data_IF_155255138033
#
_entry.id   IF_155255138033
#
_cell.length_a   1.000
_cell.length_b   1.000
_cell.length_c   1.000
_cell.angle_alpha   90.00
_cell.angle_beta   90.00
_cell.angle_gamma   90.00
#
_symmetry.space_group_name_H-M   'P 1'
#
loop_
_entity.id
_entity.type
_entity.pdbx_description
1 polymer ?
#
# COMPACT_ATOMS: atom_id res chain seq x y z
N UNK A 1 62.45 27.56 -26.74
CA UNK A 1 63.18 26.90 -25.77
C UNK A 1 62.27 27.25 -24.48
N UNK A 2 61.69 26.61 -23.83
CA UNK A 2 60.82 24.96 -24.14
C UNK A 2 59.47 25.42 -23.05
N UNK A 3 58.46 25.81 -23.61
CA UNK A 3 56.96 25.61 -23.11
C UNK A 3 56.97 24.28 -22.61
N UNK A 4 57.24 24.32 -21.00
CA UNK A 4 57.19 23.15 -20.08
C UNK A 4 56.38 22.04 -20.32
N UNK A 5 56.35 21.24 -21.78
CA UNK A 5 55.20 20.32 -21.85
C UNK A 5 55.17 19.26 -20.22
N UNK A 6 55.89 19.34 -19.60
CA UNK A 6 55.55 18.62 -17.78
C UNK A 6 54.13 19.25 -17.29
N UNK A 7 54.62 20.60 -17.26
CA UNK A 7 53.25 21.62 -16.86
C UNK A 7 52.27 21.94 -17.45
N UNK A 8 51.95 21.44 -18.66
CA UNK A 8 50.34 21.29 -19.66
C UNK A 8 49.83 19.93 -19.20
N UNK A 9 50.99 18.48 -19.24
CA UNK A 9 49.84 17.52 -18.78
C UNK A 9 49.64 17.28 -17.33
N UNK A 10 50.49 18.26 -15.89
CA UNK A 10 50.04 18.04 -14.68
C UNK A 10 48.28 18.91 -14.85
N UNK A 11 48.25 19.67 -15.57
CA UNK A 11 47.02 21.04 -15.38
C UNK A 11 45.74 20.03 -16.00
N UNK A 12 46.40 19.21 -17.71
CA UNK A 12 45.44 18.74 -18.22
C UNK A 12 45.02 17.38 -17.11
N UNK A 13 45.59 16.66 -16.28
CA UNK A 13 45.26 15.28 -15.36
C UNK A 13 44.71 15.62 -14.23
N UNK A 14 44.79 17.13 -13.65
CA UNK A 14 44.09 17.80 -12.37
C UNK A 14 42.27 17.78 -13.01
N UNK A 15 42.25 18.59 -14.52
CA UNK A 15 41.06 18.79 -14.74
C UNK A 15 40.17 17.51 -15.04
N UNK A 16 41.28 16.84 -16.14
CA UNK A 16 39.94 14.97 -16.13
C UNK A 16 39.86 14.46 -14.55
N UNK A 17 40.76 14.80 -13.95
CA UNK A 17 40.36 14.05 -12.30
C UNK A 17 39.17 14.94 -11.92
N UNK A 18 39.22 16.04 -11.85
CA UNK A 18 38.27 16.97 -11.32
C UNK A 18 36.89 16.80 -11.73
N UNK A 19 36.84 16.70 -13.08
CA UNK A 19 35.98 16.51 -14.28
C UNK A 19 35.03 14.77 -13.91
N UNK A 20 35.99 14.20 -13.52
CA UNK A 20 35.58 12.51 -13.06
C UNK A 20 35.26 12.57 -11.74
N UNK A 21 35.53 13.13 -10.84
CA UNK A 21 35.27 13.27 -9.37
C UNK A 21 33.49 13.47 -9.64
N UNK A 22 33.98 15.33 -10.35
CA UNK A 22 32.15 15.63 -10.07
C UNK A 22 31.26 14.67 -10.62
N UNK A 23 31.47 13.86 -12.01
CA UNK A 23 30.44 13.15 -12.75
C UNK A 23 30.23 12.21 -11.32
N UNK A 24 30.88 11.26 -10.77
CA UNK A 24 30.49 10.00 -10.47
C UNK A 24 30.34 10.73 -8.70
N UNK A 25 30.31 11.99 -8.25
CA UNK A 25 29.48 12.91 -6.86
C UNK A 25 28.53 12.94 -7.37
N UNK A 26 28.21 13.28 -8.83
CA UNK A 26 26.72 13.68 -9.04
C UNK A 26 25.85 12.56 -9.58
N UNK A 27 26.48 11.32 -9.61
CA UNK A 27 25.84 10.39 -10.42
C UNK A 27 25.43 9.83 -8.77
N UNK A 28 26.38 9.32 -7.85
CA UNK A 28 25.68 9.20 -6.59
C UNK A 28 24.66 10.05 -6.46
N UNK A 29 24.72 11.47 -6.01
CA UNK A 29 23.52 12.55 -5.52
C UNK A 29 22.68 11.68 -6.01
N UNK A 30 22.29 11.73 -7.94
CA UNK A 30 21.38 11.25 -8.52
C UNK A 30 20.85 9.76 -8.03
N UNK A 31 21.64 8.83 -8.22
CA UNK A 31 21.10 7.50 -7.57
C UNK A 31 20.35 7.82 -6.12
N UNK A 32 21.07 8.72 -4.55
CA UNK A 32 20.69 8.58 -3.95
C UNK A 32 19.37 9.41 -3.67
N UNK A 33 19.51 10.24 -4.34
CA UNK A 33 17.71 11.22 -4.87
C UNK A 33 16.68 10.40 -5.35
N UNK A 34 16.67 9.31 -6.44
CA UNK A 34 15.67 8.17 -7.09
C UNK A 34 15.47 7.20 -5.97
N UNK A 35 16.92 6.80 -5.43
CA UNK A 35 15.75 6.10 -3.96
C UNK A 35 15.16 6.70 -3.28
N UNK A 36 15.03 7.88 -2.75
CA UNK A 36 15.05 8.92 -2.45
C UNK A 36 13.35 8.98 -2.43
N UNK A 37 13.03 9.38 -3.59
CA UNK A 37 12.30 9.62 -4.52
C UNK A 37 11.44 7.89 -4.31
N UNK A 38 11.59 6.93 -5.20
CA UNK A 38 11.17 5.55 -4.88
C UNK A 38 10.70 5.17 -2.85
N UNK A 39 11.70 5.76 -2.44
CA UNK A 39 11.09 5.30 -0.74
C UNK A 39 9.77 5.98 -0.42
N UNK A 40 9.95 7.08 -0.83
CA UNK A 40 8.75 8.18 -0.46
C UNK A 40 7.44 8.12 -1.03
N UNK A 41 7.70 7.32 -2.72
CA UNK A 41 6.30 6.84 -3.05
C UNK A 41 6.38 5.46 -2.95
N UNK A 42 6.73 4.54 -1.88
CA UNK A 42 6.73 3.28 -2.08
C UNK A 42 5.71 3.63 -0.66
N UNK A 43 6.52 4.24 0.22
CA UNK A 43 5.65 4.89 1.54
C UNK A 43 4.24 5.03 1.55
N UNK A 44 3.94 5.79 1.07
CA UNK A 44 2.69 6.59 0.09
C UNK A 44 1.67 5.04 -0.21
N UNK A 45 1.95 4.19 -1.29
CA UNK A 45 1.37 3.44 -1.70
C UNK A 45 0.90 2.31 -0.68
N UNK A 46 1.90 2.03 0.62
CA UNK A 46 1.64 1.28 1.32
C UNK A 46 0.46 1.44 3.12
N UNK A 47 0.91 2.67 2.68
CA UNK A 47 -0.35 3.76 3.51
C UNK A 47 -1.62 3.46 3.08
N UNK A 48 -1.73 3.99 1.68
CA UNK A 48 -2.81 3.33 0.74
C UNK A 48 -3.41 2.37 1.01
N UNK A 49 -2.41 0.62 0.74
CA UNK A 49 -3.12 -0.08 0.95
C UNK A 49 -3.32 -0.49 2.04
N UNK A 50 -2.75 -0.53 3.51
CA UNK A 50 -3.37 -0.35 4.57
C UNK A 50 -4.45 0.60 5.15
N UNK A 51 -4.67 1.34 4.51
CA UNK A 51 -6.62 1.84 4.55
C UNK A 51 -7.37 1.03 3.83
N UNK A 52 -7.02 0.74 2.84
CA UNK A 52 -8.31 0.24 2.38
C UNK A 52 -8.46 -1.52 2.29
N UNK A 53 -7.10 -2.07 2.93
CA UNK A 53 -7.32 -3.06 4.29
C UNK A 53 -8.61 -2.63 5.30
N UNK A 54 -7.98 -1.98 5.67
CA UNK A 54 -8.89 -1.24 7.50
C UNK A 54 -10.76 -1.10 6.73
N UNK A 55 -10.65 -0.22 5.70
CA UNK A 55 -12.05 -0.36 5.29
C UNK A 55 -12.68 -1.55 5.29
N UNK A 56 -12.10 -2.28 4.13
CA UNK A 56 -12.42 -3.78 3.98
C UNK A 56 -13.07 -4.52 4.90
N UNK A 57 -12.15 -4.62 5.68
CA UNK A 57 -11.90 -4.97 7.00
C UNK A 57 -13.54 -4.91 7.87
N UNK A 58 -13.51 -3.49 7.95
CA UNK A 58 -14.63 -3.04 8.34
C UNK A 58 -16.28 -3.53 7.78
N UNK A 59 -16.39 -2.98 6.52
CA UNK A 59 -17.37 -3.47 5.72
C UNK A 59 -17.78 -4.60 5.81
N UNK A 60 -16.62 -5.78 6.15
CA UNK A 60 -16.91 -6.86 5.58
C UNK A 60 -17.56 -7.99 7.20
N UNK A 61 -17.27 -6.74 8.21
CA UNK A 61 -17.60 -7.00 9.64
C UNK A 61 -19.03 -6.94 9.78
N UNK A 62 -19.13 -5.43 9.42
CA UNK A 62 -20.62 -5.01 9.38
C UNK A 62 -21.50 -5.83 8.90
N UNK A 63 -21.51 -6.30 7.63
CA UNK A 63 -22.49 -7.38 6.56
C UNK A 63 -22.19 -8.59 7.03
N UNK A 64 -21.34 -9.00 7.95
CA UNK A 64 -21.51 -10.23 8.45
C UNK A 64 -22.66 -10.44 9.72
N UNK A 65 -22.42 -8.99 10.96
CA UNK A 65 -23.48 -8.43 12.07
C UNK A 65 -24.77 -9.05 10.99
N UNK A 66 -24.73 -8.06 10.24
CA UNK A 66 -26.47 -8.08 9.29
C UNK A 66 -26.86 -9.20 9.08
N UNK A 67 -26.07 -10.14 8.33
CA UNK A 67 -26.44 -11.51 8.05
C UNK A 67 -26.93 -12.56 9.09
N UNK A 68 -25.85 -12.15 10.47
CA UNK A 68 -26.32 -13.00 11.66
C UNK A 68 -28.02 -12.60 11.84
N UNK A 69 -28.04 -11.57 12.64
CA UNK A 69 -28.92 -10.60 12.68
C UNK A 69 -30.17 -10.98 11.64
N UNK A 70 -30.37 -11.08 10.46
CA UNK A 70 -31.45 -11.83 9.61
C UNK A 70 -31.56 -13.15 9.38
N UNK A 71 -30.89 -13.82 9.99
CA UNK A 71 -30.93 -15.22 10.25
C UNK A 71 -31.38 -15.02 11.49
N UNK A 72 -31.31 -14.80 12.34
CA UNK A 72 -31.98 -15.02 13.67
C UNK A 72 -33.58 -14.51 13.59
N UNK A 73 -33.59 -13.18 12.96
CA UNK A 73 -35.42 -12.60 12.53
C UNK A 73 -35.69 -14.07 11.88
N UNK A 74 -35.28 -14.26 10.75
CA UNK A 74 -36.38 -15.63 9.84
C UNK A 74 -36.73 -16.47 10.79
N UNK A 75 -34.97 -17.47 11.57
CA UNK A 75 -35.17 -18.19 12.52
C UNK A 75 -36.91 -17.76 13.76
N UNK A 76 -36.71 -17.03 13.95
CA UNK A 76 -37.77 -16.31 15.35
C UNK A 76 -39.36 -16.60 14.49
N UNK A 77 -39.16 -15.94 13.42
CA UNK A 77 -40.11 -15.92 12.44
C UNK A 77 -40.87 -17.65 11.97
N UNK A 78 -39.94 -18.19 11.38
CA UNK A 78 -40.21 -19.59 11.16
C UNK A 78 -41.04 -20.62 12.50
N UNK A 79 -40.27 -20.01 13.47
CA UNK A 79 -40.77 -20.74 14.58
C UNK A 79 -42.22 -20.23 15.39
N UNK A 80 -42.10 -19.08 15.38
CA UNK A 80 -43.92 -18.12 15.41
C UNK A 80 -44.73 -18.88 14.23
N UNK A 81 -44.37 -19.23 12.91
CA UNK A 81 -45.08 -19.38 12.13
C UNK A 81 -45.40 -21.27 12.27
N UNK A 82 -44.40 -21.82 12.58
CA UNK A 82 -44.49 -23.48 12.94
C UNK A 82 -45.76 -23.49 14.15
N UNK A 83 -45.37 -22.55 14.83
CA UNK A 83 -46.14 -23.15 16.52
C UNK A 83 -47.91 -22.65 16.06
N UNK A 84 -48.04 -21.81 15.35
CA UNK A 84 -49.27 -20.92 14.56
C UNK A 84 -49.87 -22.13 13.89
N UNK A 85 -49.40 -22.65 13.18
CA UNK A 85 -49.79 -23.93 12.44
C UNK A 85 -50.16 -25.22 13.35
N UNK A 86 -49.00 -25.55 13.92
CA UNK A 86 -49.45 -26.87 15.24
C UNK A 86 -50.73 -25.89 15.43
N UNK A 87 -50.98 -24.90 16.35
CA UNK A 87 -51.91 -24.73 16.95
C UNK A 87 -53.28 -24.42 16.14
N UNK A 88 -53.33 -23.95 14.79
CA UNK A 88 -54.51 -24.02 13.98
C UNK A 88 -54.81 -25.44 13.83
N UNK A 89 -53.64 -26.25 13.35
CA UNK A 89 -54.23 -27.94 13.40
C UNK A 89 -54.80 -28.30 14.42
N UNK A 90 -54.12 -28.56 15.61
CA UNK A 90 -54.92 -28.88 16.67
C UNK A 90 -56.51 -28.74 16.67
N UNK A 91 -57.09 -28.00 16.18
CA UNK A 91 -58.52 -27.35 16.22
C UNK A 91 -59.37 -27.66 15.23
N UNK A 92 -58.59 -28.31 14.69
CA UNK A 92 -59.47 -28.96 13.49
C UNK A 92 -59.72 -30.90 13.41
N UNK A 93 -59.13 -30.99 13.94
CA UNK A 93 -59.19 -32.62 14.51
C UNK A 93 -60.17 -32.29 16.10
#
# INVERSE_FOLDING_TARGET
MSECDYCGQENAVIEINNHFFHNECYSNFLKENERKKVSKCAGFILIVLLFWVVIGSLIMGYFGQLNILATIFLLTLFILWFWRSQTLNKRQE
#
